data_IF_539357569943
#
_entry.id   IF_539357569943
#
_cell.length_a   1.000
_cell.length_b   1.000
_cell.length_c   1.000
_cell.angle_alpha   90.00
_cell.angle_beta   90.00
_cell.angle_gamma   90.00
#
_symmetry.space_group_name_H-M   'P 1'
#
loop_
_entity.id
_entity.type
_entity.pdbx_description
1 polymer ?
#
# COMPACT_ATOMS: atom_id res chain seq x y z
N UNK A 1 -8.77 12.30 14.74
CA UNK A 1 -8.59 11.46 13.19
C UNK A 1 -7.11 11.73 12.42
N UNK A 2 -6.53 10.69 12.20
CA UNK A 2 -5.11 10.70 12.19
C UNK A 2 -5.18 9.88 10.66
N UNK A 3 -5.15 11.52 9.47
CA UNK A 3 -4.72 10.86 7.71
C UNK A 3 -3.44 11.22 7.88
N UNK A 4 -2.87 9.69 7.05
CA UNK A 4 -2.43 9.15 6.30
C UNK A 4 -1.75 10.04 5.08
N UNK A 5 -0.32 10.87 5.43
CA UNK A 5 -0.08 11.33 4.51
C UNK A 5 1.11 11.66 4.13
N UNK A 6 1.98 12.18 3.20
CA UNK A 6 3.83 12.46 3.22
C UNK A 6 3.84 11.96 2.29
N UNK A 7 4.88 11.89 1.75
CA UNK A 7 5.93 11.07 0.63
C UNK A 7 7.42 10.80 2.15
N UNK A 8 7.78 9.43 1.87
CA UNK A 8 9.04 9.21 2.61
C UNK A 8 10.29 8.59 1.88
N UNK A 9 11.49 8.90 1.98
CA UNK A 9 12.19 7.76 1.33
C UNK A 9 13.04 6.66 2.13
N UNK A 10 12.45 5.94 2.77
CA UNK A 10 12.76 4.50 3.06
C UNK A 10 13.83 3.49 2.83
N UNK A 11 14.39 2.58 3.53
CA UNK A 11 15.36 1.18 3.17
C UNK A 11 14.75 0.33 3.26
N UNK A 12 14.85 -0.68 3.42
CA UNK A 12 14.60 -2.29 3.45
C UNK A 12 15.99 -3.08 3.68
N UNK A 13 16.28 -3.75 4.54
CA UNK A 13 17.44 -4.05 5.01
C UNK A 13 17.67 -5.85 3.99
N UNK A 14 18.47 -6.82 3.68
CA UNK A 14 18.86 -7.66 3.24
C UNK A 14 17.81 -8.81 4.02
N UNK A 15 17.46 -8.68 5.01
CA UNK A 15 16.27 -9.81 5.98
C UNK A 15 15.03 -8.93 5.28
N UNK A 16 14.49 -8.27 4.69
CA UNK A 16 13.67 -7.83 4.34
C UNK A 16 13.15 -6.95 5.44
N UNK A 17 13.89 -5.98 6.20
CA UNK A 17 12.81 -5.24 7.05
C UNK A 17 12.91 -3.79 6.12
N UNK A 18 11.48 -3.22 6.73
CA UNK A 18 11.29 -1.87 6.19
C UNK A 18 11.49 -0.77 7.36
N UNK A 19 12.43 0.21 7.15
CA UNK A 19 12.55 0.97 8.31
C UNK A 19 11.29 2.00 7.95
N UNK A 20 10.17 1.67 8.86
CA UNK A 20 8.92 2.38 8.69
C UNK A 20 9.22 3.89 9.08
N UNK A 21 8.47 4.85 8.06
CA UNK A 21 8.70 6.67 8.62
C UNK A 21 7.85 6.46 9.97
N UNK A 22 8.92 7.33 10.54
CA UNK A 22 8.36 7.73 12.14
C UNK A 22 7.07 8.33 11.98
N UNK A 23 6.73 9.41 11.36
CA UNK A 23 5.74 10.07 11.44
C UNK A 23 4.81 9.74 11.45
N UNK A 24 4.95 8.64 9.96
CA UNK A 24 3.62 7.20 9.73
C UNK A 24 3.62 6.64 10.92
N UNK A 25 4.51 6.15 11.28
CA UNK A 25 4.42 5.29 13.01
C UNK A 25 3.44 5.70 13.73
N UNK A 26 3.73 7.30 13.88
CA UNK A 26 3.09 7.86 15.10
C UNK A 26 0.85 7.91 14.64
N UNK A 27 1.29 8.38 13.53
CA UNK A 27 -0.41 8.55 12.69
C UNK A 27 -0.62 6.84 13.06
N UNK A 28 -0.35 6.23 12.37
CA UNK A 28 -0.85 5.05 12.83
C UNK A 28 -1.38 4.32 14.11
N UNK A 29 -0.46 4.78 15.05
CA UNK A 29 -0.68 4.14 16.52
C UNK A 29 -1.19 3.09 16.69
N UNK A 30 -0.08 1.98 16.07
CA UNK A 30 -0.73 0.33 15.95
C UNK A 30 0.51 -0.17 15.98
N UNK A 31 0.52 -1.51 16.86
CA UNK A 31 1.85 -2.15 16.64
C UNK A 31 1.78 -3.29 15.30
N UNK A 32 0.56 -3.40 14.83
CA UNK A 32 0.71 -4.63 14.08
C UNK A 32 -0.31 -3.73 12.38
N UNK A 33 0.40 -4.04 11.77
CA UNK A 33 -0.27 -3.50 10.37
C UNK A 33 -0.62 -4.54 9.47
N UNK A 34 -1.77 -4.68 8.33
CA UNK A 34 -2.18 -5.73 7.51
C UNK A 34 -1.59 -5.34 6.05
N UNK A 35 -1.03 -5.79 5.33
CA UNK A 35 -0.01 -5.67 4.29
C UNK A 35 -0.65 -6.56 2.95
N UNK A 36 -0.89 -5.76 1.72
CA UNK A 36 -1.46 -6.81 0.94
C UNK A 36 -0.57 -6.10 -0.68
N UNK A 37 -1.20 -7.00 -1.53
CA UNK A 37 -0.61 -5.98 -2.90
C UNK A 37 -1.91 -5.02 -3.21
N UNK A 38 -0.73 -3.96 -3.71
CA UNK A 38 -1.57 -2.90 -4.45
C UNK A 38 -2.11 -2.81 -5.65
N UNK A 39 -2.99 -2.07 -6.21
CA UNK A 39 -2.98 -1.95 -7.77
C UNK A 39 -2.02 -1.83 -8.84
N UNK A 40 -1.24 -0.71 -8.38
CA UNK A 40 -0.08 -1.16 -8.96
C UNK A 40 0.73 -2.10 -7.94
N UNK A 41 2.22 -1.99 -9.37
CA UNK A 41 3.86 -2.69 -8.58
C UNK A 41 4.02 -2.14 -7.01
N UNK A 42 2.48 -2.29 -5.79
CA UNK A 42 3.13 -1.79 -4.49
C UNK A 42 2.36 -2.61 -3.55
N UNK A 43 2.69 -2.29 -2.09
CA UNK A 43 1.99 -3.08 -1.26
C UNK A 43 1.13 -1.74 -0.78
N UNK A 44 0.28 -2.19 0.06
CA UNK A 44 -0.84 -1.55 0.60
C UNK A 44 -0.74 -2.08 1.70
N UNK A 45 -0.40 -1.11 3.50
CA UNK A 45 -0.61 -1.20 4.58
C UNK A 45 -1.47 -0.54 5.13
N UNK A 46 -2.94 -1.20 6.03
CA UNK A 46 -3.62 -0.89 6.67
C UNK A 46 -3.62 -1.09 7.77
N UNK A 47 -4.35 -0.08 8.62
CA UNK A 47 -4.65 -0.28 10.04
C UNK A 47 -5.42 -1.82 10.42
N UNK A 48 -5.95 -1.86 11.39
CA UNK A 48 -6.50 -3.12 11.92
C UNK A 48 -8.53 -2.39 11.32
N UNK A 49 -8.38 -1.21 11.55
CA UNK A 49 -9.74 -0.82 11.00
C UNK A 49 -10.17 -0.52 10.09
N UNK A 50 -8.91 -0.04 9.30
CA UNK A 50 -8.82 0.38 7.52
C UNK A 50 -9.17 -0.65 6.95
N UNK A 51 -8.53 -1.76 7.43
CA UNK A 51 -8.61 -3.38 6.62
C UNK A 51 -9.57 -3.93 6.85
N UNK A 52 -10.80 -3.46 7.60
CA UNK A 52 -11.89 -4.43 7.95
C UNK A 52 -13.12 -3.48 6.84
N UNK A 53 -12.73 -2.15 7.01
CA UNK A 53 -13.71 -1.80 5.92
C UNK A 53 -13.34 -1.79 4.35
N UNK A 54 -11.99 -1.88 3.96
CA UNK A 54 -11.55 -2.55 2.74
C UNK A 54 -12.05 -3.91 2.50
N UNK A 55 -12.05 -4.49 3.46
CA UNK A 55 -11.83 -6.24 2.93
C UNK A 55 -13.43 -6.65 3.10
N UNK A 56 -14.17 -5.30 4.05
CA UNK A 56 -15.75 -5.64 3.75
C UNK A 56 -16.35 -4.70 2.35
N UNK A 57 -15.15 -3.86 1.87
CA UNK A 57 -16.15 -3.76 0.54
C UNK A 57 -15.61 -4.60 -0.37
N UNK A 58 -14.55 -4.98 -0.36
CA UNK A 58 -14.44 -6.32 -1.84
C UNK A 58 -15.16 -7.56 -1.56
N UNK A 59 -15.25 -7.74 -0.70
CA UNK A 59 -16.33 -8.97 0.03
C UNK A 59 -17.72 -8.70 -0.46
N UNK A 60 -18.71 -7.83 -0.19
CA UNK A 60 -19.96 -7.92 -0.05
C UNK A 60 -19.94 -7.08 -1.75
N UNK A 61 -19.18 -6.75 -2.70
CA UNK A 61 -18.92 -6.93 -3.81
C UNK A 61 -18.75 -7.73 -5.30
N UNK A 62 -18.48 -8.87 -4.03
CA UNK A 62 -18.04 -9.79 -4.88
C UNK A 62 -18.80 -11.09 -4.78
N UNK A 63 -19.02 -11.07 -6.21
CA UNK A 63 -19.83 -12.51 -6.25
C UNK A 63 -18.75 -14.13 -6.44
N UNK A 64 -19.01 -14.82 -5.87
CA UNK A 64 -17.99 -16.00 -5.99
C UNK A 64 -18.07 -16.73 -7.48
N UNK A 65 -19.24 -16.49 -8.01
CA UNK A 65 -19.86 -17.35 -8.94
C UNK A 65 -18.95 -16.55 -10.23
N UNK A 66 -18.35 -15.55 -10.55
CA UNK A 66 -18.14 -14.94 -11.01
C UNK A 66 -16.23 -15.00 -11.26
N UNK A 67 -15.81 -15.17 -11.96
CA UNK A 67 -14.13 -15.39 -12.27
C UNK A 67 -13.60 -14.24 -12.22
N UNK A 68 -14.04 -12.98 -12.14
CA UNK A 68 -13.60 -11.44 -12.43
C UNK A 68 -13.82 -11.14 -10.47
N UNK A 69 -14.58 -11.28 -10.28
CA UNK A 69 -14.78 -11.07 -8.60
C UNK A 69 -13.83 -12.07 -8.37
N UNK A 70 -13.33 -12.88 -8.20
CA UNK A 70 -12.56 -13.77 -7.45
C UNK A 70 -10.85 -13.58 -7.96
N UNK A 71 -10.81 -13.24 -9.02
CA UNK A 71 -9.35 -12.48 -9.77
C UNK A 71 -9.22 -11.03 -8.45
N UNK A 72 -10.25 -10.55 -8.40
CA UNK A 72 -9.80 -9.11 -7.18
C UNK A 72 -9.70 -9.61 -5.92
N UNK A 73 -10.82 -10.91 -5.23
CA UNK A 73 -10.42 -11.08 -4.26
C UNK A 73 -8.96 -12.23 -3.76
N UNK A 74 -8.58 -13.37 -4.84
CA UNK A 74 -7.04 -13.49 -4.85
C UNK A 74 -6.25 -12.55 -4.90
N UNK A 75 -6.42 -11.59 -5.71
CA UNK A 75 -5.29 -10.34 -5.41
C UNK A 75 -5.04 -9.59 -4.31
N UNK A 76 -6.23 -9.25 -3.81
CA UNK A 76 -6.13 -8.09 -2.67
C UNK A 76 -6.33 -8.92 -1.01
N UNK A 77 -7.23 -10.46 -1.15
CA UNK A 77 -7.31 -10.64 0.08
C UNK A 77 -6.83 -11.61 0.92
N UNK A 78 -6.51 -13.05 -0.54
CA UNK A 78 -5.75 -13.59 -0.31
C UNK A 78 -4.05 -13.43 0.03
N UNK A 79 -3.11 -12.72 -0.51
CA UNK A 79 -1.64 -12.82 -0.21
C UNK A 79 -2.11 -12.02 1.17
N UNK A 80 -3.02 -11.45 1.99
CA UNK A 80 -3.00 -10.13 2.91
C UNK A 80 -2.35 -11.28 3.95
N UNK A 81 -1.66 -10.32 5.20
CA UNK A 81 -1.13 -10.84 6.50
C UNK A 81 -0.90 -9.86 7.17
N UNK A 82 -0.67 -10.36 8.51
CA UNK A 82 -0.61 -9.34 9.40
C UNK A 82 1.15 -9.36 9.60
N UNK A 83 1.45 -7.40 9.71
CA UNK A 83 3.24 -7.61 9.94
C UNK A 83 2.94 -6.88 11.26
N UNK A 84 4.11 -6.93 12.15
CA UNK A 84 4.14 -6.66 13.86
C UNK A 84 5.38 -5.18 13.54
N UNK A 85 5.31 -4.93 13.79
CA UNK A 85 6.37 -3.43 14.46
C UNK A 85 7.52 -4.09 15.42
N UNK A 86 9.04 -4.22 15.12
CA UNK A 86 10.13 -4.85 16.00
C UNK A 86 9.95 -3.35 17.12
N UNK A 87 10.76 -3.56 17.89
CA UNK A 87 11.43 -2.84 18.82
C UNK A 87 12.26 -1.17 17.88
N UNK A 88 13.01 -1.43 17.12
CA UNK A 88 13.24 -0.54 16.06
C UNK A 88 12.47 -0.01 15.19
N UNK A 89 11.13 -0.13 15.28
CA UNK A 89 9.97 0.18 14.29
C UNK A 89 10.17 -0.08 13.20
N UNK A 90 10.80 -1.21 12.67
CA UNK A 90 10.57 -1.88 11.16
C UNK A 90 9.73 -3.19 10.98
N UNK A 91 8.91 -2.92 9.79
CA UNK A 91 8.34 -4.17 9.35
C UNK A 91 9.30 -5.19 8.40
N UNK A 92 8.82 -5.99 9.16
CA UNK A 92 9.54 -7.28 8.21
C UNK A 92 8.31 -7.87 7.14
N UNK A 93 8.90 -7.94 5.70
CA UNK A 93 8.07 -7.30 5.16
C UNK A 93 8.05 -8.94 4.13
N UNK A 94 6.64 -9.83 4.03
CA UNK A 94 6.95 -11.21 3.44
C UNK A 94 7.28 -11.41 1.58
N UNK A 95 8.32 -12.02 1.76
CA UNK A 95 9.28 -12.49 0.48
C UNK A 95 8.69 -12.36 -0.71
N UNK A 96 6.97 -13.03 -1.29
CA UNK A 96 6.20 -12.84 -1.83
C UNK A 96 5.49 -11.69 -2.11
N UNK A 97 5.49 -10.98 -1.32
CA UNK A 97 5.27 -9.49 -1.26
C UNK A 97 6.63 -8.66 -1.72
N UNK A 98 7.56 -8.48 -1.03
CA UNK A 98 8.61 -8.12 -1.78
C UNK A 98 8.43 -8.41 -3.46
N UNK A 99 8.54 -9.42 -3.44
CA UNK A 99 8.99 -9.86 -5.17
C UNK A 99 7.70 -9.04 -6.13
N UNK A 100 6.24 -9.50 -5.52
CA UNK A 100 5.36 -8.70 -6.35
C UNK A 100 5.94 -7.35 -6.45
N UNK A 101 6.39 -6.49 -5.30
CA UNK A 101 6.56 -5.03 -5.79
C UNK A 101 7.86 -4.76 -6.32
N UNK A 102 8.58 -5.70 -6.57
CA UNK A 102 10.17 -5.58 -6.61
C UNK A 102 11.04 -4.89 -5.81
N UNK A 103 10.75 -5.33 -4.90
CA UNK A 103 11.78 -4.07 -3.50
C UNK A 103 12.59 -4.64 -3.56
N UNK A 104 13.86 -3.49 -3.88
CA UNK A 104 15.07 -2.98 -3.55
C UNK A 104 15.62 -2.80 -2.30
N UNK A 105 16.81 -1.78 -2.34
CA UNK A 105 17.34 -1.11 -1.14
C UNK A 105 16.28 0.14 -0.92
N UNK A 106 16.43 0.87 -1.83
CA UNK A 106 15.76 1.79 -1.63
C UNK A 106 14.45 2.05 -2.07
N UNK A 107 13.62 2.48 -1.07
CA UNK A 107 11.85 2.44 -1.13
C UNK A 107 10.86 3.84 -1.25
N UNK A 108 10.04 3.94 -1.32
CA UNK A 108 8.83 4.82 -1.22
C UNK A 108 7.91 4.88 -0.51
N UNK A 109 7.57 5.65 0.49
CA UNK A 109 6.35 5.14 1.58
C UNK A 109 5.17 6.16 1.10
N UNK A 110 4.19 6.83 0.91
CA UNK A 110 3.38 7.15 0.22
C UNK A 110 2.06 7.12 1.19
N UNK A 111 1.82 8.12 2.36
CA UNK A 111 0.56 8.00 2.99
C UNK A 111 -0.78 8.46 2.15
N UNK A 112 -1.46 7.49 2.14
CA UNK A 112 -2.73 7.90 1.04
C UNK A 112 -3.97 8.01 1.77
N UNK A 113 -4.16 8.79 2.79
CA UNK A 113 -4.97 9.60 3.97
C UNK A 113 -5.76 7.93 4.56
N UNK A 114 -6.27 6.52 3.65
CA UNK A 114 -6.19 5.58 4.99
C UNK A 114 -5.41 4.85 4.98
N UNK A 115 -4.63 5.12 3.82
CA UNK A 115 -3.55 3.34 4.02
C UNK A 115 -2.22 4.11 3.60
N UNK A 116 -1.59 3.28 3.58
CA UNK A 116 0.14 3.26 3.44
C UNK A 116 0.34 2.72 1.77
N UNK A 117 1.18 3.35 0.84
CA UNK A 117 1.75 2.63 -0.38
C UNK A 117 3.12 2.61 0.08
N UNK A 118 3.51 1.63 -0.18
CA UNK A 118 4.88 0.65 -0.40
C UNK A 118 5.58 0.88 -1.53
N UNK A 119 6.46 1.11 -2.12
CA UNK A 119 7.16 1.14 -3.79
C UNK A 119 8.22 1.26 -3.49
N UNK A 120 9.05 0.23 -4.45
CA UNK A 120 10.49 0.04 -5.06
C UNK A 120 10.41 1.40 -5.42
N UNK A 121 11.44 2.00 -5.48
CA UNK A 121 12.37 4.03 -5.64
C UNK A 121 12.22 3.74 -7.25
N UNK A 122 13.07 2.88 -7.72
CA UNK A 122 12.98 3.13 -9.34
C UNK A 122 11.87 2.59 -9.69
N UNK A 123 11.10 1.48 -9.16
CA UNK A 123 9.67 1.58 -9.69
C UNK A 123 8.97 2.89 -9.83
N UNK A 124 8.28 3.54 -8.46
CA UNK A 124 7.70 4.79 -8.40
C UNK A 124 7.91 5.45 -9.55
N UNK A 125 9.36 5.66 -9.41
CA UNK A 125 9.69 6.86 -10.53
C UNK A 125 9.66 6.53 -11.92
N UNK A 126 9.66 5.25 -12.72
CA UNK A 126 8.75 5.11 -13.44
C UNK A 126 7.73 5.17 -13.87
N UNK A 127 6.74 4.66 -12.91
CA UNK A 127 5.09 4.96 -13.00
C UNK A 127 4.86 6.07 -13.04
N UNK A 128 5.58 7.42 -12.21
CA UNK A 128 5.12 8.67 -12.01
C UNK A 128 5.64 9.20 -13.60
N UNK A 129 6.52 8.83 -14.16
CA UNK A 129 7.20 9.01 -15.38
C UNK A 129 5.85 8.69 -16.78
N UNK A 130 5.98 7.43 -16.38
CA UNK A 130 4.71 6.84 -17.51
C UNK A 130 3.26 7.87 -17.62
N UNK A 131 2.85 8.29 -16.17
CA UNK A 131 1.61 8.74 -16.50
C UNK A 131 1.14 10.34 -16.08
N UNK A 132 2.71 10.84 -16.64
CA UNK A 132 3.00 12.17 -16.56
C UNK A 132 1.89 12.71 -17.36
N UNK A 133 1.44 12.31 -18.60
CA UNK A 133 0.68 12.82 -19.73
C UNK A 133 -0.78 12.48 -19.62
N UNK A 134 -0.81 11.49 -18.62
CA UNK A 134 -2.77 10.73 -18.43
C UNK A 134 -3.22 11.59 -17.22
N UNK A 135 -1.96 12.41 -16.46
CA UNK A 135 -2.54 12.89 -15.05
C UNK A 135 -3.70 14.23 -14.85
N UNK A 136 -3.32 14.84 -15.86
CA UNK A 136 -4.28 16.06 -15.84
C UNK A 136 -5.92 15.78 -16.35
N UNK A 137 -5.61 14.52 -17.32
CA UNK A 137 -7.41 14.06 -17.68
C UNK A 137 -7.41 13.29 -16.54
N UNK A 138 -6.75 12.17 -15.66
CA UNK A 138 -7.42 11.95 -14.54
C UNK A 138 -8.04 12.80 -13.80
N UNK A 139 -7.41 13.98 -13.30
CA UNK A 139 -8.08 14.99 -12.67
C UNK A 139 -9.47 15.71 -13.08
N UNK A 140 -9.56 15.63 -14.50
CA UNK A 140 -10.37 15.59 -15.16
C UNK A 140 -11.52 15.09 -15.30
N UNK A 141 -11.79 13.69 -14.57
CA UNK A 141 -12.38 12.77 -14.78
C UNK A 141 -12.85 12.88 -13.55
N UNK A 142 -12.07 13.47 -12.29
CA UNK A 142 -12.57 13.74 -10.99
C UNK A 142 -13.66 14.54 -10.82
N UNK A 143 -15.08 13.82 -10.27
CA UNK A 143 -16.36 14.71 -10.30
C UNK A 143 -16.46 15.65 -9.37
N UNK A 144 -17.12 17.23 -8.75
CA UNK A 144 -16.89 17.51 -7.89
C UNK A 144 -15.35 18.23 -7.21
N UNK A 145 -14.56 18.54 -8.10
CA UNK A 145 -13.49 18.81 -7.77
C UNK A 145 -13.25 20.06 -8.88
N UNK A 146 -13.07 21.19 -8.34
CA UNK A 146 -13.11 22.19 -9.41
C UNK A 146 -11.72 23.18 -8.67
N UNK A 147 -10.64 23.45 -9.83
CA UNK A 147 -9.58 23.71 -9.66
C UNK A 147 -9.46 25.37 -10.45
#
# INVERSE_FOLDING_TARGET
>A
MNLLTGEYNNTIDDKGRLSFPSKLRGAVNQNVLMITKGLDRCLWLFTSEEWAVFESKVMSNASMMKAKNMQVVRHFIAPAQPVEFDKNGRLSIPQSLREYANLSKDCVVLGIAKYVELWDNTTYNEYLKASEDSFRDAVEEFNDISF
#
